data_IF_452061552144
#
_entry.id   IF_452061552144
#
_cell.length_a   1.000
_cell.length_b   1.000
_cell.length_c   1.000
_cell.angle_alpha   90.00
_cell.angle_beta   90.00
_cell.angle_gamma   90.00
#
_symmetry.space_group_name_H-M   'P 1'
#
loop_
_entity.id
_entity.type
_entity.pdbx_description
1 polymer ?
#
# COMPACT_ATOMS: atom_id res chain seq x y z
N UNK A 1 1.11 -13.58 16.81
CA UNK A 1 2.76 -13.58 16.35
C UNK A 1 2.10 -12.50 14.96
N UNK A 2 2.53 -11.69 14.79
CA UNK A 2 2.76 -11.02 13.35
C UNK A 2 3.61 -11.38 12.81
N UNK A 3 2.95 -11.98 11.48
CA UNK A 3 4.09 -12.15 10.53
C UNK A 3 4.92 -11.31 9.85
N UNK A 4 4.37 -9.81 9.87
CA UNK A 4 5.34 -8.71 9.33
C UNK A 4 6.24 -7.86 10.58
N UNK A 5 7.20 -7.41 9.93
CA UNK A 5 8.21 -6.83 10.82
C UNK A 5 7.22 -5.11 11.03
N UNK A 6 7.93 -4.17 11.68
CA UNK A 6 7.30 -3.19 12.33
C UNK A 6 7.64 -2.15 10.80
N UNK A 7 8.73 -2.37 10.38
CA UNK A 7 9.16 -2.11 8.84
C UNK A 7 8.47 -2.52 7.93
N UNK A 8 8.61 -3.22 7.61
CA UNK A 8 7.38 -3.91 6.44
C UNK A 8 6.16 -3.35 6.80
N UNK A 9 5.35 -3.35 7.77
CA UNK A 9 3.90 -2.99 8.10
C UNK A 9 3.87 -1.50 8.15
N UNK A 10 5.57 -0.62 7.76
CA UNK A 10 5.15 0.96 7.46
C UNK A 10 5.34 1.25 5.97
N UNK A 11 6.23 0.33 5.54
CA UNK A 11 5.66 0.16 3.88
C UNK A 11 4.63 -0.38 3.14
N UNK A 12 3.87 -1.48 3.92
CA UNK A 12 2.29 -1.52 3.22
C UNK A 12 1.71 -0.67 3.56
N UNK A 13 1.66 0.27 4.51
CA UNK A 13 0.54 1.49 5.00
C UNK A 13 1.23 2.42 4.20
N UNK A 14 2.25 2.80 3.61
CA UNK A 14 3.26 3.78 2.74
C UNK A 14 2.36 3.87 1.20
N UNK A 15 2.66 2.15 0.92
CA UNK A 15 1.62 1.88 -0.64
C UNK A 15 0.34 2.33 -0.41
N UNK A 16 -0.59 1.87 1.13
CA UNK A 16 -2.03 1.62 1.11
C UNK A 16 -2.61 3.39 1.19
N UNK A 17 -1.65 4.17 1.62
CA UNK A 17 -2.09 5.83 1.28
C UNK A 17 -1.64 6.46 0.06
N UNK A 18 -0.41 5.74 -0.44
CA UNK A 18 -0.25 6.25 -2.02
C UNK A 18 -1.84 5.63 -2.83
N UNK A 19 -2.28 4.33 -2.58
CA UNK A 19 -2.98 4.07 -3.56
C UNK A 19 -4.66 4.62 -2.63
N UNK A 20 -4.72 5.02 -1.72
CA UNK A 20 -6.16 6.08 -1.47
C UNK A 20 -6.03 7.25 -2.51
N UNK A 21 -4.91 8.30 -2.69
CA UNK A 21 -4.89 9.08 -3.48
C UNK A 21 -5.55 8.56 -4.73
N UNK A 22 -4.63 7.70 -5.39
CA UNK A 22 -5.16 7.27 -6.78
C UNK A 22 -6.24 6.35 -6.60
N UNK A 23 -7.16 6.13 -6.05
CA UNK A 23 -8.47 5.39 -5.99
C UNK A 23 -9.44 6.67 -5.54
N UNK A 24 -9.13 7.24 -5.21
CA UNK A 24 -10.18 8.37 -4.50
C UNK A 24 -10.56 8.71 -3.22
N UNK A 25 -10.23 7.36 -2.94
CA UNK A 25 -10.91 7.41 -1.24
C UNK A 25 -10.69 5.99 -0.82
N UNK A 26 -10.82 5.62 0.64
CA UNK A 26 -11.03 4.82 1.12
C UNK A 26 -12.06 3.55 0.82
N UNK A 27 -13.46 3.86 0.48
CA UNK A 27 -13.98 3.35 -0.02
C UNK A 27 -14.05 2.81 -1.43
N UNK A 28 -13.56 3.20 -2.21
CA UNK A 28 -13.14 2.49 -3.54
C UNK A 28 -11.68 1.51 -3.48
N UNK A 29 -10.79 1.86 -2.77
CA UNK A 29 -9.69 0.69 -2.07
C UNK A 29 -9.92 -0.24 -1.82
N UNK A 30 -11.14 -0.47 -0.94
CA UNK A 30 -11.42 -1.35 -0.19
C UNK A 30 -12.06 -2.41 -0.80
N UNK A 31 -13.15 -1.83 -1.77
CA UNK A 31 -14.08 -2.80 -2.70
C UNK A 31 -12.80 -3.24 -3.54
N UNK A 32 -11.61 -2.64 -3.78
CA UNK A 32 -10.74 -3.26 -4.89
C UNK A 32 -9.92 -4.34 -3.96
N UNK A 33 -9.57 -4.10 -3.13
CA UNK A 33 -9.37 -5.30 -2.18
C UNK A 33 -9.66 -6.24 -1.40
N UNK A 34 -11.42 -6.12 -1.83
CA UNK A 34 -12.10 -6.70 -0.68
C UNK A 34 -12.14 -7.17 0.42
N UNK A 35 -11.94 -5.79 1.01
CA UNK A 35 -11.95 -5.42 2.20
C UNK A 35 -13.24 -4.17 2.99
N UNK A 36 -13.76 -4.53 4.15
CA UNK A 36 -14.30 -3.00 5.12
C UNK A 36 -13.00 -2.55 5.13
N UNK A 37 -14.25 -1.15 4.81
CA UNK A 37 -13.56 0.25 4.56
C UNK A 37 -12.79 1.16 5.94
N UNK A 38 -13.50 0.36 6.86
CA UNK A 38 -13.07 0.07 8.54
C UNK A 38 -11.66 -0.26 8.84
N UNK A 39 -11.88 -1.61 8.01
CA UNK A 39 -10.36 -2.45 8.07
C UNK A 39 -9.35 -1.85 7.53
N UNK A 40 -9.67 -1.06 6.55
CA UNK A 40 -8.28 -0.23 5.75
C UNK A 40 -8.14 1.12 6.27
N UNK A 41 -8.80 1.55 6.56
CA UNK A 41 -8.63 3.18 7.89
C UNK A 41 -7.79 2.68 8.77
N UNK A 42 -8.43 1.34 9.37
CA UNK A 42 -7.49 0.93 10.43
C UNK A 42 -6.33 0.47 10.63
N UNK A 43 -6.17 -0.28 9.65
CA UNK A 43 -4.86 -0.57 9.48
C UNK A 43 -3.55 0.52 9.13
N UNK A 44 -4.30 1.51 8.44
CA UNK A 44 -3.61 3.13 7.82
C UNK A 44 -3.34 3.75 9.02
N UNK A 45 -4.34 3.64 9.89
CA UNK A 45 -3.64 4.57 10.97
C UNK A 45 -3.44 3.91 12.29
N UNK A 46 -2.56 2.43 12.14
CA UNK A 46 -1.54 1.84 12.63
C UNK A 46 -2.07 0.50 13.72
N UNK A 47 -3.07 0.08 13.42
CA UNK A 47 -3.48 -1.00 13.10
C UNK A 47 -2.36 -2.10 12.50
N UNK A 48 -2.27 -3.35 12.89
CA UNK A 48 -1.52 -4.47 12.69
C UNK A 48 -1.90 -5.24 10.82
N UNK A 49 -0.98 -4.94 9.91
CA UNK A 49 -1.00 -5.49 8.71
C UNK A 49 -1.08 -6.70 9.11
N UNK A 50 -2.03 -7.41 8.16
CA UNK A 50 -1.90 -8.81 7.80
C UNK A 50 -1.22 -9.51 7.17
N UNK A 51 -0.71 -10.49 6.53
CA UNK A 51 0.17 -10.97 5.00
C UNK A 51 -1.06 -10.94 4.45
N UNK A 52 -2.17 -11.61 4.22
CA UNK A 52 -3.27 -11.66 3.73
C UNK A 52 -3.67 -10.24 2.54
N UNK A 53 -3.61 -9.20 3.47
CA UNK A 53 -3.87 -7.88 2.98
C UNK A 53 -2.75 -7.19 2.53
N UNK A 54 -1.49 -7.48 2.47
CA UNK A 54 -0.07 -7.63 1.96
C UNK A 54 -0.09 -8.21 0.26
N UNK A 55 -0.46 -9.37 0.44
CA UNK A 55 -0.90 -9.79 -0.58
C UNK A 55 -1.89 -9.30 -1.88
N UNK A 56 -2.87 -8.99 -1.25
CA UNK A 56 -3.82 -8.45 -2.30
C UNK A 56 -3.25 -7.35 -2.17
N UNK A 57 -2.61 -6.60 -1.64
CA UNK A 57 -2.40 -5.05 -2.37
C UNK A 57 -1.20 -5.53 -3.70
N UNK A 58 -0.01 -6.27 -3.14
CA UNK A 58 0.71 -6.42 -4.07
C UNK A 58 -0.12 -7.32 -5.91
N UNK A 59 -1.24 -7.94 -5.54
CA UNK A 59 -1.76 -8.05 -6.85
C UNK A 59 -2.25 -6.82 -6.87
N UNK A 60 -3.17 -6.14 -6.81
CA UNK A 60 -3.95 -5.16 -7.02
C UNK A 60 -2.90 -4.24 -7.56
N UNK A 61 -1.81 -4.15 -7.64
CA UNK A 61 -0.70 -3.40 -7.86
C UNK A 61 0.09 -4.13 -8.77
N UNK A 62 -0.16 -5.16 -9.61
CA UNK A 62 1.05 -5.69 -9.94
C UNK A 62 2.36 -5.93 -9.70
N UNK A 63 2.88 -5.72 -8.35
CA UNK A 63 3.96 -5.96 -7.93
C UNK A 63 4.74 -7.39 -7.08
N UNK A 64 5.60 -7.36 -6.94
CA UNK A 64 5.93 -8.66 -5.94
C UNK A 64 5.26 -8.42 -4.68
N UNK A 65 5.13 -9.53 -3.53
CA UNK A 65 4.95 -8.80 -2.14
C UNK A 65 6.65 -8.73 -1.22
N UNK A 66 7.58 -9.03 -1.98
CA UNK A 66 9.05 -8.68 -1.64
C UNK A 66 9.91 -7.29 -1.89
N UNK A 67 8.78 -6.76 -3.15
CA UNK A 67 8.94 -5.29 -2.91
C UNK A 67 7.92 -4.09 -2.46
N UNK A 68 6.63 -4.93 -2.29
CA UNK A 68 6.34 -4.02 -1.34
C UNK A 68 6.70 -3.98 0.13
N UNK A 69 7.01 -5.46 0.56
CA UNK A 69 7.32 -5.05 2.10
C UNK A 69 9.17 -4.54 2.04
N UNK A 70 9.83 -4.70 0.86
CA UNK A 70 10.77 -3.45 1.17
C UNK A 70 10.91 -2.21 1.02
N UNK A 71 9.87 -1.85 0.82
CA UNK A 71 9.58 -0.29 0.63
C UNK A 71 9.54 0.01 -1.30
N UNK A 72 9.99 -0.73 -2.03
CA UNK A 72 10.20 -0.08 -3.48
C UNK A 72 9.30 -0.06 -3.90
N UNK A 73 7.53 -0.34 -3.40
CA UNK A 73 6.72 0.43 -3.94
C UNK A 73 5.86 1.06 -2.74
N UNK A 74 5.14 2.68 -2.95
CA UNK A 74 5.56 3.22 -4.41
C UNK A 74 6.85 3.33 -4.44
N UNK A 75 7.08 3.68 -6.05
CA UNK A 75 8.52 4.04 -6.49
C UNK A 75 9.23 5.36 -5.53
N UNK A 76 10.53 5.61 -5.37
CA UNK A 76 10.80 7.00 -4.76
C UNK A 76 10.37 8.25 -5.99
N UNK A 77 9.97 9.26 -5.49
CA UNK A 77 9.64 10.22 -6.61
C UNK A 77 8.43 9.73 -7.48
N UNK A 78 7.28 9.31 -7.33
CA UNK A 78 6.32 9.00 -7.80
C UNK A 78 5.27 9.58 -7.26
N UNK A 79 4.70 10.96 -7.99
CA UNK A 79 3.63 11.63 -7.42
C UNK A 79 2.15 11.03 -7.31
N UNK A 80 1.65 10.75 -6.57
CA UNK A 80 0.60 10.19 -5.77
C UNK A 80 -0.52 10.58 -6.29
N UNK A 81 -0.76 12.03 -7.47
CA UNK A 81 -2.09 12.46 -7.90
C UNK A 81 -2.12 11.89 -9.38
N UNK A 82 -0.68 12.15 -10.29
CA UNK A 82 -0.51 11.70 -11.42
C UNK A 82 0.12 10.37 -11.67
N UNK A 83 0.34 9.95 -10.81
CA UNK A 83 1.02 8.44 -11.20
C UNK A 83 2.38 8.69 -12.52
N UNK A 84 3.33 9.66 -12.00
CA UNK A 84 4.13 9.85 -12.54
C UNK A 84 5.21 9.89 -11.75
N UNK A 85 6.54 9.44 -12.14
CA UNK A 85 7.71 8.63 -11.26
C UNK A 85 8.76 10.04 -11.85
N UNK A 86 8.78 11.10 -11.21
CA UNK A 86 10.36 11.77 -11.39
C UNK A 86 11.11 11.15 -11.76
N UNK A 87 11.80 10.46 -12.87
CA UNK A 87 13.07 10.53 -12.87
C UNK A 87 14.08 11.32 -12.59
N UNK A 88 14.31 10.78 -10.76
CA UNK A 88 15.74 11.21 -10.01
C UNK A 88 16.65 10.85 -11.48
N UNK A 89 17.09 12.16 -12.13
CA UNK A 89 18.07 11.81 -13.26
C UNK A 89 19.77 11.69 -12.15
N UNK A 90 20.14 10.56 -13.13
CA UNK A 90 21.70 9.86 -13.40
C UNK A 90 22.00 10.67 -12.21
#
# INVERSE_FOLDING_TARGET
MNDLTNQEEAHVRAALQFLRLRFGGWASLAKALRFKEATIAHVANGKTVSASLAIRISKLVNVGVDDLLRGNFPPPGTCPYCGHQQEVGQ
#
